data_IF_338332377069
#
_entry.id   IF_338332377069
#
_cell.length_a   1.000
_cell.length_b   1.000
_cell.length_c   1.000
_cell.angle_alpha   90.00
_cell.angle_beta   90.00
_cell.angle_gamma   90.00
#
_symmetry.space_group_name_H-M   'P 1'
#
loop_
_entity.id
_entity.type
_entity.pdbx_description
1 polymer ?
#
# COMPACT_ATOMS: atom_id res chain seq x y z
N UNK A 1 45.52 -9.07 31.07
CA UNK A 1 45.09 -10.41 31.15
C UNK A 1 46.27 -11.01 30.96
N UNK A 2 46.39 -12.59 31.80
CA UNK A 2 47.69 -13.35 31.60
C UNK A 2 47.92 -13.60 30.14
N UNK A 3 49.05 -13.76 29.43
CA UNK A 3 49.29 -14.22 28.21
C UNK A 3 49.39 -15.85 28.28
N UNK A 4 48.62 -16.76 27.40
CA UNK A 4 48.87 -18.42 27.89
C UNK A 4 49.93 -17.81 26.43
N UNK A 5 50.73 -18.70 27.22
CA UNK A 5 52.54 -18.79 26.63
C UNK A 5 52.54 -20.14 25.97
N UNK A 6 51.46 -21.34 25.66
CA UNK A 6 51.48 -22.15 25.25
C UNK A 6 49.89 -22.34 24.55
N UNK A 7 49.83 -22.98 23.44
CA UNK A 7 48.97 -23.45 22.59
C UNK A 7 48.29 -24.88 23.13
N UNK A 8 47.10 -24.88 23.75
CA UNK A 8 46.98 -26.29 24.01
C UNK A 8 46.72 -27.10 22.76
N UNK A 9 46.21 -26.77 22.00
CA UNK A 9 46.15 -27.27 20.52
C UNK A 9 47.44 -28.22 19.68
N UNK A 10 48.62 -27.37 20.07
CA UNK A 10 50.03 -27.97 19.78
C UNK A 10 50.36 -29.23 21.01
N UNK A 11 49.89 -29.17 21.85
CA UNK A 11 50.34 -29.78 22.95
C UNK A 11 50.04 -31.70 22.45
N UNK A 12 50.74 -32.97 21.93
CA UNK A 12 51.20 -33.79 21.49
C UNK A 12 51.41 -34.64 22.58
N UNK A 13 50.60 -35.57 22.50
CA UNK A 13 50.91 -36.84 23.93
C UNK A 13 51.93 -36.82 24.19
N UNK A 14 52.56 -37.13 25.15
CA UNK A 14 54.29 -37.75 25.57
C UNK A 14 54.15 -39.02 25.40
N UNK A 15 55.13 -39.49 23.81
CA UNK A 15 55.14 -41.03 23.50
C UNK A 15 55.63 -41.36 24.67
N UNK A 16 54.55 -42.87 25.06
CA UNK A 16 55.27 -43.75 25.88
C UNK A 16 56.61 -44.37 26.21
N UNK A 17 57.09 -44.42 24.60
CA UNK A 17 58.44 -45.15 24.54
C UNK A 17 59.28 -44.01 25.03
N UNK A 18 59.51 -42.74 25.45
CA UNK A 18 60.05 -41.91 25.97
C UNK A 18 61.31 -42.50 27.06
N UNK A 19 61.97 -42.89 27.57
CA UNK A 19 62.71 -43.88 28.28
C UNK A 19 62.65 -43.34 29.72
N UNK A 20 62.53 -42.01 29.68
CA UNK A 20 61.61 -41.32 31.25
C UNK A 20 60.82 -41.81 31.91
N UNK A 21 59.59 -42.32 30.57
CA UNK A 21 58.14 -42.70 31.07
C UNK A 21 58.31 -43.83 31.29
N UNK A 22 58.96 -44.76 30.40
CA UNK A 22 59.26 -46.44 30.64
C UNK A 22 59.81 -46.41 31.91
N UNK A 23 60.90 -45.72 32.44
CA UNK A 23 61.34 -45.90 33.98
C UNK A 23 60.36 -45.85 35.13
N UNK A 24 59.19 -44.71 34.52
CA UNK A 24 58.18 -44.73 35.83
C UNK A 24 57.12 -45.41 35.67
N UNK A 25 56.84 -45.88 34.42
CA UNK A 25 55.67 -47.59 34.41
C UNK A 25 56.34 -48.30 34.58
N UNK A 26 57.86 -48.54 35.08
CA UNK A 26 58.37 -49.99 35.82
C UNK A 26 58.46 -49.81 37.16
N UNK A 27 58.66 -48.66 37.69
CA UNK A 27 58.32 -48.46 39.08
C UNK A 27 57.29 -48.72 39.63
N UNK A 28 55.92 -48.02 39.04
CA UNK A 28 54.86 -48.37 38.94
C UNK A 28 53.79 -49.74 38.83
N UNK A 29 54.33 -49.91 38.17
CA UNK A 29 54.49 -51.93 37.89
C UNK A 29 54.57 -52.59 39.39
N UNK A 30 55.78 -51.89 39.57
CA UNK A 30 56.60 -53.18 40.87
C UNK A 30 55.62 -52.84 41.86
N UNK A 31 55.36 -51.42 42.20
CA UNK A 31 54.97 -50.78 43.10
C UNK A 31 53.36 -51.40 43.60
N UNK A 32 52.57 -51.74 42.53
CA UNK A 32 51.30 -52.03 42.74
C UNK A 32 50.52 -53.06 41.81
N UNK A 33 51.84 -53.77 41.58
CA UNK A 33 51.84 -55.59 41.19
C UNK A 33 50.69 -55.34 39.56
N UNK A 34 50.46 -54.33 39.14
CA UNK A 34 50.03 -54.31 37.99
C UNK A 34 50.57 -54.35 36.75
N UNK A 35 50.61 -54.66 35.57
CA UNK A 35 50.53 -55.30 33.78
C UNK A 35 51.11 -53.59 33.65
N UNK A 36 52.75 -53.40 33.03
CA UNK A 36 52.79 -52.00 32.76
C UNK A 36 52.34 -51.68 31.47
N UNK A 37 51.21 -52.14 30.61
CA UNK A 37 50.54 -51.82 29.51
C UNK A 37 49.27 -51.05 30.25
N UNK A 38 48.77 -51.77 31.40
CA UNK A 38 47.53 -51.19 32.32
C UNK A 38 48.20 -50.11 32.57
N UNK A 39 49.44 -49.73 33.30
CA UNK A 39 49.83 -48.16 33.71
C UNK A 39 49.90 -47.39 32.68
N UNK A 40 50.68 -47.55 31.77
CA UNK A 40 50.68 -46.77 30.39
C UNK A 40 49.28 -46.50 29.91
N UNK A 41 47.94 -47.31 29.69
CA UNK A 41 46.83 -46.71 29.32
C UNK A 41 46.39 -46.00 30.26
N UNK A 42 46.55 -45.83 31.47
CA UNK A 42 46.18 -45.27 32.77
C UNK A 42 46.53 -43.43 32.57
N UNK A 43 47.71 -43.72 32.28
CA UNK A 43 48.49 -42.46 31.80
C UNK A 43 48.14 -41.74 30.71
N UNK A 44 48.08 -42.44 29.73
CA UNK A 44 47.50 -41.79 28.52
C UNK A 44 46.06 -41.67 28.76
N UNK A 45 44.78 -42.03 29.19
CA UNK A 45 43.67 -41.56 29.71
C UNK A 45 43.62 -40.36 30.67
N UNK A 46 44.64 -40.24 31.43
CA UNK A 46 44.57 -39.17 32.11
C UNK A 46 44.85 -37.73 31.48
N UNK A 47 45.75 -38.32 30.82
CA UNK A 47 46.35 -37.02 29.67
C UNK A 47 45.33 -36.49 28.90
N UNK A 48 44.74 -37.61 28.51
CA UNK A 48 43.69 -37.04 27.44
C UNK A 48 42.26 -36.12 28.46
N UNK A 49 42.31 -36.68 29.34
CA UNK A 49 40.81 -36.07 30.45
C UNK A 49 41.71 -35.03 30.63
N UNK A 50 43.17 -34.41 31.29
CA UNK A 50 43.12 -33.10 31.40
C UNK A 50 43.22 -32.34 30.11
N UNK A 51 43.76 -32.54 28.91
CA UNK A 51 44.04 -32.20 27.78
C UNK A 51 42.57 -31.93 27.18
N UNK A 52 41.90 -32.59 27.18
CA UNK A 52 40.71 -32.39 26.37
C UNK A 52 39.51 -30.94 26.47
N UNK A 53 39.76 -30.32 28.04
CA UNK A 53 38.89 -29.17 28.06
C UNK A 53 39.49 -27.94 27.48
N UNK A 54 41.32 -28.34 27.80
CA UNK A 54 41.59 -26.85 26.82
C UNK A 54 42.10 -27.17 25.73
N UNK A 55 41.70 -27.92 24.66
CA UNK A 55 41.54 -28.06 23.35
C UNK A 55 39.74 -27.32 22.96
N UNK A 56 39.06 -28.13 23.62
CA UNK A 56 37.70 -27.99 23.06
C UNK A 56 37.23 -26.07 23.61
N UNK A 57 38.35 -25.41 24.86
CA UNK A 57 38.35 -24.05 24.62
C UNK A 57 38.75 -23.30 23.64
N UNK A 58 39.89 -23.57 22.79
CA UNK A 58 40.88 -23.63 21.83
C UNK A 58 40.12 -23.15 21.00
N UNK A 59 39.28 -24.68 20.47
CA UNK A 59 38.39 -24.53 19.06
C UNK A 59 36.86 -23.61 19.44
N UNK A 60 36.50 -23.60 20.73
CA UNK A 60 35.50 -22.72 20.78
C UNK A 60 35.94 -21.00 20.11
N UNK A 61 37.17 -20.79 21.25
CA UNK A 61 37.93 -19.46 20.74
C UNK A 61 37.82 -19.51 19.27
N UNK A 62 38.41 -20.11 18.66
CA UNK A 62 38.35 -20.08 16.88
C UNK A 62 37.62 -19.98 16.12
N UNK A 63 36.35 -20.72 16.82
CA UNK A 63 34.78 -21.08 16.06
C UNK A 63 34.55 -18.94 16.80
N UNK A 64 34.45 -18.46 17.92
CA UNK A 64 33.97 -17.25 17.41
C UNK A 64 34.40 -16.19 16.95
N UNK A 65 35.73 -16.55 17.10
CA UNK A 65 36.53 -15.17 15.97
C UNK A 65 36.42 -15.32 14.68
N UNK A 66 36.20 -16.78 13.94
CA UNK A 66 35.60 -16.64 12.78
C UNK A 66 34.78 -16.19 12.46
N UNK A 67 33.37 -16.35 13.57
CA UNK A 67 32.04 -16.23 13.10
C UNK A 67 31.97 -14.85 13.66
N UNK A 68 32.47 -13.72 14.06
CA UNK A 68 32.67 -12.65 14.53
C UNK A 68 33.72 -11.95 13.23
N UNK A 69 34.50 -12.31 12.46
CA UNK A 69 35.27 -12.45 11.29
C UNK A 69 34.25 -11.94 10.32
N UNK A 70 33.03 -13.17 10.06
CA UNK A 70 31.96 -13.62 9.32
C UNK A 70 30.91 -12.44 9.27
N UNK A 71 30.61 -11.90 10.41
CA UNK A 71 29.55 -11.20 10.62
C UNK A 71 30.36 -9.64 10.06
N UNK A 72 31.45 -9.25 10.54
CA UNK A 72 31.90 -8.13 10.30
C UNK A 72 31.97 -7.74 8.61
N UNK A 73 31.82 -8.71 7.91
CA UNK A 73 32.04 -8.86 6.66
C UNK A 73 30.72 -8.94 6.03
N UNK A 74 30.25 -9.17 6.30
CA UNK A 74 28.38 -9.34 6.13
C UNK A 74 27.83 -7.73 6.30
N UNK A 75 28.37 -7.04 7.29
CA UNK A 75 28.11 -6.05 7.93
C UNK A 75 28.72 -4.60 6.59
N UNK A 76 29.94 -4.94 6.25
CA UNK A 76 30.74 -4.06 5.60
C UNK A 76 30.18 -4.05 4.12
N UNK A 77 29.39 -5.83 4.15
CA UNK A 77 28.78 -6.00 2.67
C UNK A 77 27.45 -4.94 2.18
N UNK A 78 26.64 -4.97 3.85
CA UNK A 78 25.57 -4.62 4.18
C UNK A 78 26.03 -3.14 3.90
N UNK A 79 26.98 -2.27 4.24
CA UNK A 79 26.83 -0.56 4.18
C UNK A 79 27.40 -0.44 3.13
N UNK A 80 28.44 -1.19 2.10
CA UNK A 80 28.42 -0.97 1.01
C UNK A 80 27.25 -1.05 -0.05
N UNK A 81 26.17 -2.05 -0.07
CA UNK A 81 25.76 -1.91 -0.65
C UNK A 81 24.51 -0.61 -0.06
N UNK A 82 24.16 -0.52 1.22
CA UNK A 82 23.52 0.94 1.37
C UNK A 82 23.82 1.84 0.70
N UNK A 83 25.23 2.22 0.65
CA UNK A 83 26.00 3.58 -0.36
C UNK A 83 25.50 3.25 -1.61
N UNK A 84 25.50 2.00 -2.36
CA UNK A 84 24.88 1.97 -3.57
C UNK A 84 23.64 2.20 -3.72
N UNK A 85 23.18 2.36 -2.97
CA UNK A 85 21.54 2.57 -3.22
C UNK A 85 21.88 3.70 -3.82
N UNK A 86 20.92 4.04 -5.08
CA UNK A 86 20.59 5.51 -5.50
C UNK A 86 20.10 6.67 -4.46
N UNK A 87 20.30 7.13 -4.17
CA UNK A 87 20.33 8.78 -3.12
C UNK A 87 19.16 9.04 -4.15
N UNK A 88 17.88 8.28 -3.60
CA UNK A 88 16.55 9.11 -4.42
C UNK A 88 16.66 10.82 -3.25
N UNK A 89 16.96 11.51 -4.63
CA UNK A 89 16.38 13.31 -4.85
C UNK A 89 15.22 13.15 -3.94
N UNK A 90 15.80 14.26 -2.97
CA UNK A 90 14.34 15.10 -2.21
C UNK A 90 13.52 15.35 -3.28
N UNK A 91 12.13 15.09 -2.19
CA UNK A 91 10.93 15.93 -2.83
C UNK A 91 10.56 16.87 -2.66
N UNK A 92 10.80 18.34 -3.97
CA UNK A 92 9.76 19.24 -3.73
C UNK A 92 8.96 19.37 -3.58
N UNK A 93 8.11 19.43 -2.46
CA UNK A 93 6.82 19.64 -1.90
C UNK A 93 6.48 21.05 -3.12
N UNK A 94 5.05 20.59 -3.61
CA UNK A 94 4.58 21.84 -4.57
C UNK A 94 5.16 22.03 -5.62
N UNK A 95 6.17 21.16 -6.23
CA UNK A 95 6.72 21.74 -7.47
C UNK A 95 5.62 20.61 -8.33
N UNK A 96 4.86 21.11 -9.12
CA UNK A 96 4.28 20.38 -10.16
C UNK A 96 4.73 19.80 -11.60
N UNK A 97 5.05 18.78 -11.78
CA UNK A 97 5.69 18.23 -13.18
C UNK A 97 5.12 19.10 -14.37
N UNK A 98 6.16 19.13 -15.03
CA UNK A 98 5.46 20.38 -16.43
C UNK A 98 4.12 19.78 -17.12
N UNK A 99 3.45 20.67 -17.14
CA UNK A 99 1.91 20.59 -17.55
C UNK A 99 2.42 20.23 -19.21
N UNK A 100 2.49 19.01 -19.77
CA UNK A 100 2.01 19.17 -21.35
C UNK A 100 0.81 18.79 -21.99
N UNK A 101 -0.72 19.03 -21.59
CA UNK A 101 -1.45 18.66 -21.78
C UNK A 101 -2.92 19.04 -20.63
N UNK A 102 -3.57 20.09 -21.67
CA UNK A 102 -4.91 20.78 -21.59
C UNK A 102 -5.72 19.50 -21.83
N UNK A 103 -6.72 19.53 -20.90
CA UNK A 103 -7.79 18.39 -21.15
C UNK A 103 -9.21 19.26 -21.53
N UNK A 104 -9.61 18.96 -22.55
CA UNK A 104 -10.76 19.94 -23.68
C UNK A 104 -12.15 19.57 -22.69
N UNK A 105 -12.44 20.02 -21.74
CA UNK A 105 -13.23 20.36 -20.95
C UNK A 105 -13.61 21.68 -20.47
N UNK A 106 -14.36 22.28 -21.66
CA UNK A 106 -15.12 23.93 -21.89
C UNK A 106 -16.43 23.73 -22.45
N UNK A 107 -17.44 24.06 -22.02
CA UNK A 107 -18.76 24.57 -22.59
C UNK A 107 -20.10 23.23 -22.62
N UNK A 108 -20.39 23.53 -21.13
CA UNK A 108 -21.47 23.50 -20.97
C UNK A 108 -22.32 24.86 -20.02
N UNK A 109 -23.41 25.49 -20.57
CA UNK A 109 -23.48 26.75 -19.49
C UNK A 109 -24.47 26.40 -18.22
N UNK A 110 -23.66 26.34 -17.27
CA UNK A 110 -23.99 26.18 -15.62
C UNK A 110 -24.44 27.00 -15.59
N UNK A 111 -25.30 27.90 -15.75
CA UNK A 111 -25.78 28.84 -14.82
C UNK A 111 -27.34 28.47 -14.94
N UNK A 112 -27.64 27.19 -14.62
CA UNK A 112 -28.39 26.28 -13.84
C UNK A 112 -27.84 25.79 -13.10
N UNK A 113 -28.34 25.59 -11.47
CA UNK A 113 -27.68 24.45 -10.71
C UNK A 113 -28.40 23.28 -10.91
N UNK A 114 -28.76 22.73 -12.14
CA UNK A 114 -29.12 21.64 -12.15
C UNK A 114 -28.87 20.33 -11.88
N UNK A 115 -28.59 19.30 -11.32
CA UNK A 115 -27.89 18.06 -11.36
C UNK A 115 -27.38 17.17 -12.10
N UNK A 116 -26.28 16.83 -12.71
CA UNK A 116 -25.92 16.50 -13.79
C UNK A 116 -24.85 15.11 -14.03
N UNK A 117 -25.20 14.10 -13.61
CA UNK A 117 -24.65 12.77 -13.91
C UNK A 117 -23.54 12.66 -14.19
N UNK A 118 -22.85 11.77 -13.62
CA UNK A 118 -21.03 11.64 -13.41
C UNK A 118 -20.71 11.58 -15.52
N UNK A 119 -21.60 10.64 -15.83
CA UNK A 119 -21.29 10.04 -16.77
C UNK A 119 -20.97 11.29 -17.75
N UNK A 120 -22.02 12.81 -17.94
CA UNK A 120 -21.84 13.84 -18.55
C UNK A 120 -20.51 14.67 -18.30
N UNK A 121 -19.41 13.92 -17.17
CA UNK A 121 -18.53 14.33 -17.14
C UNK A 121 -16.82 13.24 -17.62
N UNK A 122 -17.26 12.50 -18.57
CA UNK A 122 -16.82 11.20 -19.34
C UNK A 122 -16.50 11.95 -20.38
N UNK A 123 -14.79 11.69 -21.07
CA UNK A 123 -14.46 12.04 -22.29
C UNK A 123 -15.61 11.52 -23.43
N UNK A 124 -16.59 10.66 -23.39
CA UNK A 124 -17.13 9.98 -24.33
C UNK A 124 -18.42 10.85 -24.05
N UNK A 125 -19.06 11.15 -23.03
CA UNK A 125 -20.08 11.97 -22.92
C UNK A 125 -19.68 13.40 -23.07
N UNK A 126 -18.93 13.81 -22.90
CA UNK A 126 -18.57 15.51 -23.56
C UNK A 126 -18.86 15.10 -24.96
N UNK A 127 -17.87 14.37 -25.94
CA UNK A 127 -17.70 14.27 -27.11
C UNK A 127 -19.05 14.25 -27.90
N UNK A 128 -19.96 13.13 -26.92
CA UNK A 128 -21.44 13.05 -27.72
C UNK A 128 -22.54 14.66 -27.40
N UNK A 129 -22.26 14.99 -26.31
CA UNK A 129 -21.92 16.32 -26.12
C UNK A 129 -22.46 17.51 -26.97
N UNK A 130 -20.79 17.49 -27.61
CA UNK A 130 -20.26 18.14 -28.73
C UNK A 130 -20.81 17.85 -29.91
N UNK A 131 -20.92 16.74 -30.18
CA UNK A 131 -21.86 16.15 -30.80
C UNK A 131 -23.35 16.45 -31.32
N UNK A 132 -23.97 16.38 -30.25
CA UNK A 132 -25.84 17.05 -30.27
C UNK A 132 -25.88 17.97 -30.34
N UNK A 133 -24.37 19.38 -30.34
CA UNK A 133 -24.52 20.55 -29.79
C UNK A 133 -24.42 20.83 -31.27
N UNK A 134 -23.53 19.91 -32.12
CA UNK A 134 -23.16 19.95 -33.34
C UNK A 134 -23.86 19.69 -34.24
N UNK A 135 -25.34 18.75 -34.48
CA UNK A 135 -26.34 18.03 -34.77
C UNK A 135 -27.52 19.38 -35.01
N UNK A 136 -27.87 19.93 -33.22
CA UNK A 136 -28.76 20.77 -33.11
C UNK A 136 -28.32 21.66 -33.61
N UNK A 137 -28.65 22.26 -34.84
CA UNK A 137 -28.32 23.92 -35.37
C UNK A 137 -29.01 24.59 -33.97
N UNK A 138 -28.25 25.74 -33.40
CA UNK A 138 -28.69 26.65 -32.73
C UNK A 138 -30.16 27.46 -33.24
N UNK A 139 -30.38 26.90 -34.24
CA UNK A 139 -31.81 27.98 -34.88
C UNK A 139 -32.63 26.80 -34.84
N UNK A 140 -32.69 25.70 -34.28
CA UNK A 140 -34.09 24.62 -34.52
C UNK A 140 -34.63 24.77 -33.50
N UNK A 141 -35.83 25.16 -33.46
CA UNK A 141 -37.22 25.15 -32.34
C UNK A 141 -38.42 24.12 -31.99
N UNK A 142 -38.57 23.85 -31.32
CA UNK A 142 -39.85 23.50 -31.25
C UNK A 142 -41.13 23.44 -30.22
N UNK A 143 -42.21 22.96 -30.31
CA UNK A 143 -43.37 23.53 -29.64
C UNK A 143 -43.36 22.62 -28.43
N UNK A 144 -43.62 23.31 -27.36
CA UNK A 144 -43.87 22.96 -26.07
C UNK A 144 -45.24 23.23 -25.49
N UNK A 145 -45.91 22.14 -25.59
CA UNK A 145 -47.58 22.14 -24.86
C UNK A 145 -47.30 22.51 -23.36
N UNK A 146 -48.01 23.97 -22.83
CA UNK A 146 -47.93 24.38 -21.27
C UNK A 146 -49.20 25.12 -21.15
N UNK A 147 -50.15 24.15 -20.16
CA UNK A 147 -51.02 25.12 -19.86
C UNK A 147 -52.30 25.51 -20.77
N UNK A 148 -52.38 24.83 -21.80
CA UNK A 148 -53.08 24.89 -23.04
C UNK A 148 -52.46 26.55 -24.02
N UNK A 149 -51.40 26.65 -23.62
CA UNK A 149 -50.57 27.59 -24.86
C UNK A 149 -49.43 26.76 -25.29
N UNK A 150 -49.23 27.08 -26.62
CA UNK A 150 -47.73 26.37 -27.51
C UNK A 150 -46.82 26.93 -27.62
N UNK A 151 -46.04 26.93 -26.71
CA UNK A 151 -44.82 27.46 -26.94
C UNK A 151 -43.84 27.24 -27.82
N UNK A 152 -42.68 28.33 -28.18
CA UNK A 152 -41.68 28.08 -29.10
C UNK A 152 -40.55 27.82 -28.17
N UNK A 153 -39.81 26.71 -27.83
CA UNK A 153 -38.77 26.80 -27.45
C UNK A 153 -37.08 26.25 -28.49
N UNK A 154 -35.84 26.76 -27.82
CA UNK A 154 -35.03 26.16 -28.76
C UNK A 154 -34.76 24.76 -28.20
N UNK A 155 -34.84 23.95 -29.66
CA UNK A 155 -34.31 22.47 -29.45
C UNK A 155 -33.54 22.03 -28.96
N UNK A 156 -32.16 22.96 -28.65
CA UNK A 156 -31.11 22.75 -28.08
C UNK A 156 -31.37 23.02 -26.43
N UNK A 157 -32.54 23.01 -26.28
CA UNK A 157 -33.52 23.45 -24.73
C UNK A 157 -33.44 21.89 -24.29
N UNK A 158 -32.27 21.21 -23.39
CA UNK A 158 -32.43 20.06 -22.65
C UNK A 158 -33.37 18.84 -23.45
N UNK A 159 -32.38 18.08 -24.60
CA UNK A 159 -32.42 16.16 -24.97
C UNK A 159 -31.28 15.98 -23.56
N UNK A 160 -31.22 15.15 -22.69
CA UNK A 160 -30.51 14.41 -22.37
C UNK A 160 -29.96 13.50 -23.36
N UNK A 161 -28.43 13.21 -23.78
CA UNK A 161 -28.06 12.24 -24.87
C UNK A 161 -28.95 11.06 -24.10
N UNK A 162 -29.54 10.05 -25.25
CA UNK A 162 -30.15 9.07 -24.85
C UNK A 162 -29.36 7.94 -24.23
N UNK A 163 -27.78 8.37 -24.55
CA UNK A 163 -26.93 7.47 -23.98
C UNK A 163 -26.63 7.26 -22.23
N UNK A 164 -26.88 8.71 -21.50
CA UNK A 164 -26.46 9.01 -20.25
C UNK A 164 -26.39 7.86 -19.37
N UNK A 165 -25.85 7.18 -19.14
CA UNK A 165 -25.60 6.75 -17.85
C UNK A 165 -26.04 6.84 -16.46
N UNK A 166 -27.03 6.48 -15.52
CA UNK A 166 -27.42 6.61 -14.46
C UNK A 166 -26.03 6.38 -13.51
N UNK A 167 -25.75 7.67 -12.59
CA UNK A 167 -24.81 6.96 -11.88
C UNK A 167 -24.78 6.01 -11.21
N UNK A 168 -25.77 5.61 -10.77
CA UNK A 168 -25.72 3.83 -10.20
C UNK A 168 -25.46 2.60 -11.23
N UNK A 169 -25.67 3.28 -12.43
CA UNK A 169 -25.60 2.20 -13.76
C UNK A 169 -23.53 2.12 -14.04
N UNK A 170 -22.92 3.00 -13.53
CA UNK A 170 -21.37 3.42 -13.89
C UNK A 170 -20.58 1.81 -12.81
N UNK A 171 -19.89 1.86 -13.85
CA UNK A 171 -18.66 0.64 -13.49
C UNK A 171 -17.64 1.05 -12.81
N UNK A 172 -17.38 0.87 -11.37
CA UNK A 172 -16.13 1.92 -10.40
C UNK A 172 -14.89 2.30 -11.44
N UNK A 173 -14.86 1.91 -12.40
CA UNK A 173 -13.21 2.49 -13.21
C UNK A 173 -14.35 3.57 -13.70
N UNK A 174 -15.10 3.82 -14.11
CA UNK A 174 -15.83 4.83 -14.60
C UNK A 174 -16.31 6.30 -13.92
N UNK A 175 -16.40 5.77 -12.64
CA UNK A 175 -16.60 6.37 -11.57
C UNK A 175 -15.14 7.38 -11.29
N UNK A 176 -14.48 6.36 -11.18
CA UNK A 176 -13.10 6.53 -10.82
C UNK A 176 -12.43 8.10 -11.57
N UNK A 177 -12.71 7.62 -13.11
CA UNK A 177 -12.53 8.73 -14.02
C UNK A 177 -13.11 9.91 -13.74
N UNK A 178 -14.54 10.39 -13.56
CA UNK A 178 -15.31 11.04 -14.10
C UNK A 178 -15.01 12.16 -12.45
N UNK A 179 -14.91 11.44 -11.56
CA UNK A 179 -14.69 12.04 -10.42
C UNK A 179 -13.73 13.25 -10.58
N UNK A 180 -12.78 13.23 -11.28
CA UNK A 180 -11.41 13.48 -11.50
C UNK A 180 -12.54 15.21 -12.09
N UNK A 181 -12.85 14.94 -12.47
CA UNK A 181 -13.30 15.88 -13.67
C UNK A 181 -14.74 16.77 -13.15
N UNK A 182 -15.47 15.83 -12.00
CA UNK A 182 -16.28 16.09 -11.61
C UNK A 182 -15.93 17.58 -10.71
N UNK A 183 -14.79 16.80 -9.88
CA UNK A 183 -13.71 17.65 -8.83
C UNK A 183 -13.49 18.87 -9.22
N UNK A 184 -12.67 19.03 -10.17
CA UNK A 184 -11.94 19.85 -10.92
C UNK A 184 -13.26 20.85 -11.34
N UNK A 185 -14.20 20.29 -11.96
CA UNK A 185 -15.05 21.31 -11.99
C UNK A 185 -15.82 21.91 -11.21
N UNK A 186 -16.22 21.65 -10.38
CA UNK A 186 -16.83 22.14 -8.56
C UNK A 186 -15.42 23.07 -8.27
N UNK A 187 -14.12 22.66 -7.98
CA UNK A 187 -13.31 23.79 -7.78
C UNK A 187 -12.93 25.22 -8.64
N UNK A 188 -13.63 25.41 -10.34
CA UNK A 188 -13.43 26.70 -10.83
C UNK A 188 -14.62 27.01 -11.06
N UNK A 189 -15.87 26.67 -10.87
CA UNK A 189 -16.96 26.92 -11.33
C UNK A 189 -18.47 27.13 -10.49
N UNK A 190 -18.55 25.87 -9.62
CA UNK A 190 -19.65 25.65 -8.61
C UNK A 190 -19.65 26.01 -7.45
N UNK A 191 -18.36 25.74 -6.82
CA UNK A 191 -18.57 26.10 -5.05
C UNK A 191 -17.64 26.98 -4.66
N UNK A 192 -17.31 27.48 -3.59
CA UNK A 192 -16.89 28.18 -2.39
C UNK A 192 -15.38 26.86 -2.22
N UNK A 193 -14.34 27.52 -2.18
CA UNK A 193 -13.35 26.27 -1.62
C UNK A 193 -13.66 25.42 -0.67
N UNK A 194 -14.25 26.09 0.56
CA UNK A 194 -14.62 25.23 1.52
C UNK A 194 -15.21 24.38 1.44
N UNK A 195 -16.31 24.24 0.45
CA UNK A 195 -17.55 23.52 0.43
C UNK A 195 -16.97 21.95 -0.67
N UNK A 196 -16.03 22.62 -1.26
CA UNK A 196 -15.33 21.64 -2.36
C UNK A 196 -14.73 20.28 -1.61
N UNK A 197 -14.07 20.81 -0.74
CA UNK A 197 -13.27 19.99 -0.03
C UNK A 197 -14.57 18.47 0.63
N UNK A 198 -16.15 18.73 0.78
CA UNK A 198 -16.86 17.56 1.08
C UNK A 198 -16.81 16.39 -0.06
N UNK A 199 -16.88 16.94 -1.30
CA UNK A 199 -17.25 15.83 -2.13
C UNK A 199 -15.47 15.22 -2.26
N UNK A 200 -14.19 16.00 -2.06
CA UNK A 200 -13.11 15.17 -2.14
C UNK A 200 -13.27 13.79 -1.23
N UNK A 201 -13.45 14.28 0.12
CA UNK A 201 -13.73 13.50 1.51
C UNK A 201 -14.23 12.53 1.06
N UNK A 202 -15.43 12.55 0.20
CA UNK A 202 -16.75 11.09 0.14
C UNK A 202 -15.79 10.20 -0.81
N UNK A 203 -15.20 10.72 -2.08
CA UNK A 203 -14.55 9.80 -2.48
C UNK A 203 -13.36 8.95 -2.23
N UNK A 204 -12.93 9.95 -1.50
CA UNK A 204 -10.88 9.08 -0.65
C UNK A 204 -11.78 7.75 0.28
N UNK A 205 -13.05 8.54 1.19
CA UNK A 205 -13.74 7.16 2.27
C UNK A 205 -14.26 5.91 1.55
N UNK A 206 -14.93 5.91 0.17
CA UNK A 206 -15.20 5.07 -0.39
C UNK A 206 -14.05 4.28 -0.64
N UNK A 207 -12.85 4.77 -1.48
CA UNK A 207 -11.91 4.27 -2.02
C UNK A 207 -11.07 3.15 -1.14
N UNK A 208 -11.59 3.67 0.11
CA UNK A 208 -10.94 2.68 1.49
C UNK A 208 -11.85 2.14 2.27
N UNK A 209 -13.13 2.46 2.38
CA UNK A 209 -13.72 1.63 2.62
C UNK A 209 -14.12 -0.30 2.73
N UNK A 210 -14.10 -0.43 3.85
CA UNK A 210 -13.64 -2.05 4.45
C UNK A 210 -15.33 -3.51 3.04
N UNK A 211 -15.95 -2.81 2.76
CA UNK A 211 -16.94 -2.85 1.61
C UNK A 211 -16.51 -4.12 0.61
N UNK A 212 -15.79 -2.99 0.30
CA UNK A 212 -14.30 -3.34 -1.02
C UNK A 212 -13.93 -4.86 -0.90
N UNK A 213 -14.03 -5.72 0.06
CA UNK A 213 -13.72 -6.77 0.96
C UNK A 213 -15.07 -7.64 0.28
N UNK A 214 -16.18 -7.51 -0.13
CA UNK A 214 -17.28 -8.29 0.38
C UNK A 214 -17.55 -8.09 -1.57
N UNK A 215 -18.26 -9.43 -2.06
CA UNK A 215 -19.10 -9.69 -3.04
C UNK A 215 -20.25 -8.47 -3.35
N UNK A 216 -20.14 -8.12 -4.33
CA UNK A 216 -20.16 -7.15 -5.32
C UNK A 216 -20.22 -5.71 -4.16
N UNK A 217 -19.50 -5.95 -3.35
CA UNK A 217 -18.88 -4.73 -2.79
C UNK A 217 -18.57 -3.48 -3.63
N UNK A 218 -18.18 -3.43 -4.50
CA UNK A 218 -18.47 -1.86 -5.35
C UNK A 218 -19.56 -1.83 -6.28
N UNK A 219 -20.87 -2.67 -6.61
CA UNK A 219 -21.51 -2.01 -7.00
C UNK A 219 -22.76 -1.43 -5.75
N UNK A 220 -22.54 -1.99 -4.74
CA UNK A 220 -23.14 -1.16 -3.34
C UNK A 220 -22.75 -0.32 -3.06
N UNK A 221 -21.10 0.07 -3.46
CA UNK A 221 -20.46 1.69 -3.12
C UNK A 221 -20.94 2.69 -4.15
N UNK A 222 -20.86 2.05 -5.44
CA UNK A 222 -21.57 3.18 -6.03
C UNK A 222 -22.96 3.33 -6.12
N UNK A 223 -24.25 2.17 -6.15
CA UNK A 223 -25.05 2.48 -5.70
C UNK A 223 -25.63 3.41 -4.32
N UNK A 224 -24.79 3.53 -3.55
CA UNK A 224 -24.69 4.36 -2.05
C UNK A 224 -23.76 5.47 -2.41
N UNK A 225 -22.90 5.86 -3.32
CA UNK A 225 -22.53 7.17 -3.69
C UNK A 225 -23.76 8.10 -4.31
N UNK A 226 -24.30 7.47 -5.64
CA UNK A 226 -25.26 7.61 -6.68
C UNK A 226 -26.28 8.61 -5.40
N UNK A 227 -26.96 8.20 -4.24
CA UNK A 227 -28.00 8.45 -3.46
C UNK A 227 -27.22 9.51 -2.91
N UNK A 228 -26.07 9.66 -2.02
CA UNK A 228 -25.82 10.18 -1.31
C UNK A 228 -25.50 11.81 -2.30
N UNK A 229 -25.02 11.61 -3.25
CA UNK A 229 -24.77 12.79 -4.32
C UNK A 229 -25.77 13.25 -4.69
N UNK A 230 -26.64 12.54 -5.09
CA UNK A 230 -28.40 13.32 -5.49
C UNK A 230 -28.97 14.02 -3.97
N UNK A 231 -29.02 13.62 -2.65
CA UNK A 231 -29.04 13.72 -1.62
C UNK A 231 -28.70 15.25 -1.32
N UNK A 232 -27.51 15.42 -1.41
CA UNK A 232 -26.49 16.50 -1.32
C UNK A 232 -26.81 17.57 -2.22
N UNK A 233 -26.74 17.15 -3.41
CA UNK A 233 -27.42 17.99 -4.24
C UNK A 233 -28.72 18.92 -3.97
N UNK A 234 -29.69 18.12 -3.91
CA UNK A 234 -31.12 18.88 -3.54
C UNK A 234 -30.68 19.36 -2.35
N UNK A 235 -29.82 19.27 -1.19
CA UNK A 235 -29.62 19.92 0.12
C UNK A 235 -28.97 21.20 -0.25
N UNK A 236 -28.06 21.41 -1.16
CA UNK A 236 -27.56 22.62 -1.93
C UNK A 236 -28.27 23.02 -2.56
N UNK A 237 -29.65 22.95 -3.05
CA UNK A 237 -29.90 23.59 -4.13
C UNK A 237 -31.43 23.80 -3.69
N UNK A 238 -31.70 23.25 -2.77
CA UNK A 238 -33.18 23.30 -1.93
C UNK A 238 -33.88 25.13 -1.15
N UNK A 239 -34.82 25.33 -1.41
CA UNK A 239 -35.02 26.87 -0.37
C UNK A 239 -34.89 26.78 0.61
N UNK A 240 -34.52 25.62 1.56
CA UNK A 240 -35.01 25.61 3.11
C UNK A 240 -33.42 25.81 3.59
N UNK A 241 -33.58 26.65 4.51
CA UNK A 241 -32.61 27.33 5.44
C UNK A 241 -31.79 25.89 6.35
N UNK A 242 -32.50 24.67 6.23
CA UNK A 242 -31.72 23.45 6.73
C UNK A 242 -30.34 23.52 6.28
N UNK A 243 -29.28 23.27 7.46
CA UNK A 243 -27.45 22.93 6.55
C UNK A 243 -27.74 21.58 5.68
N UNK A 244 -26.61 21.87 4.99
CA UNK A 244 -26.65 21.17 3.82
C UNK A 244 -25.70 19.99 4.89
N UNK A 245 -26.20 18.41 4.04
CA UNK A 245 -25.72 17.36 4.64
C UNK A 245 -24.25 17.07 4.10
N UNK A 246 -23.70 16.69 5.16
CA UNK A 246 -22.34 16.45 5.44
C UNK A 246 -21.59 15.09 4.78
N UNK A 247 -21.52 14.77 3.63
CA UNK A 247 -21.07 13.84 2.53
C UNK A 247 -20.17 13.15 2.91
N UNK A 248 -18.92 13.82 3.40
CA UNK A 248 -17.60 12.95 4.00
C UNK A 248 -18.17 12.07 4.56
N UNK A 249 -19.05 11.88 5.53
CA UNK A 249 -19.53 10.58 6.34
C UNK A 249 -19.98 9.56 6.14
N UNK A 250 -19.73 8.54 6.04
CA UNK A 250 -20.35 7.60 5.45
C UNK A 250 -21.14 6.71 6.37
N UNK A 251 -22.39 6.58 5.65
CA UNK A 251 -23.66 6.09 6.75
C UNK A 251 -23.46 4.29 6.56
N UNK A 252 -22.71 3.94 7.59
CA UNK A 252 -22.86 2.35 7.21
C UNK A 252 -23.91 1.76 7.49
N UNK A 253 -25.07 1.98 8.56
CA UNK A 253 -25.89 1.54 8.18
C UNK A 253 -27.28 1.66 6.85
N UNK A 254 -26.67 2.56 6.06
CA UNK A 254 -27.31 2.58 4.92
C UNK A 254 -26.51 1.88 3.65
N UNK A 255 -24.86 1.92 3.49
CA UNK A 255 -24.68 0.66 2.64
C UNK A 255 -24.45 -0.54 3.01
N UNK A 256 -24.89 -0.89 4.62
CA UNK A 256 -25.85 -2.22 4.89
C UNK A 256 -27.06 -2.55 4.56
N UNK A 257 -27.61 -1.61 4.42
CA UNK A 257 -29.14 -1.65 4.08
C UNK A 257 -28.81 -2.18 2.46
N UNK A 258 -28.34 -1.30 2.15
CA UNK A 258 -27.62 -1.23 -0.12
C UNK A 258 -27.66 -3.15 -0.30
N UNK A 259 -26.98 -3.53 0.13
CA UNK A 259 -26.26 -4.70 0.33
C UNK A 259 -27.28 -5.80 0.39
N UNK A 260 -28.43 -5.65 2.12
CA UNK A 260 -29.17 -6.47 1.97
C UNK A 260 -30.21 -6.67 0.30
N UNK A 261 -30.58 -5.35 -0.03
CA UNK A 261 -31.18 -5.18 -1.54
C UNK A 261 -30.93 -6.19 -2.17
N UNK A 262 -29.43 -6.01 -2.12
CA UNK A 262 -28.78 -6.14 -4.02
C UNK A 262 -28.77 -7.86 -3.77
N UNK A 263 -28.51 -8.21 -2.35
CA UNK A 263 -28.32 -10.06 -2.03
C UNK A 263 -29.45 -11.04 -2.57
N UNK A 264 -30.41 -9.87 -3.10
CA UNK A 264 -31.64 -11.44 -3.15
C UNK A 264 -32.03 -11.27 -5.10
#
# INVERSE_FOLDING_TARGET
>A
MPHITQDPNLEVSPKVTSAALDAVCTALTTAEGIDKVVVAARLADAWVADNTPGKRLGQHRLAHEAGGLRELRKEEEAEEKEKKRPKLKGFIANKPVRDNMQLPFVLHDTHKRNYMELYSFMMEGCLEAVRLNRTIAQDAFTFAKANDTLLLKPLASHKPSNKVILDEDLTWHQMSITKSCLLHHMSQKWLAPATCRRPHRIYLNLESHPMWLQVDGDTVLLHYEAQVQHEWHKSLCGANDKPAVDISVINVKHVEAIRLISGT
#
